data_IF_753764737340
#
_entry.id   IF_753764737340
#
_cell.length_a   1.000
_cell.length_b   1.000
_cell.length_c   1.000
_cell.angle_alpha   90.00
_cell.angle_beta   90.00
_cell.angle_gamma   90.00
#
_symmetry.space_group_name_H-M   'P 1'
#
loop_
_entity.id
_entity.type
_entity.pdbx_description
1 polymer ?
#
# COMPACT_ATOMS: atom_id res chain seq x y z
N UNK A 1 19.09 13.07 13.15
CA UNK A 1 18.13 13.69 12.48
C UNK A 1 16.98 13.83 12.54
N UNK A 2 16.19 14.90 13.17
CA UNK A 2 15.11 15.23 13.24
C UNK A 2 14.21 14.88 12.13
N UNK A 3 12.99 14.32 12.25
CA UNK A 3 11.63 14.00 11.43
C UNK A 3 11.35 15.18 11.15
N UNK A 4 11.22 15.90 10.41
CA UNK A 4 10.62 17.04 9.27
C UNK A 4 9.13 16.55 9.65
N UNK A 5 7.77 17.12 9.66
CA UNK A 5 6.83 16.55 8.94
C UNK A 5 6.68 17.08 7.71
N UNK A 6 6.28 16.22 7.17
CA UNK A 6 5.85 16.68 5.50
C UNK A 6 4.27 17.48 5.64
N UNK A 7 5.02 18.33 4.86
CA UNK A 7 4.18 19.69 4.88
C UNK A 7 3.48 19.05 3.43
N UNK A 8 2.25 18.57 3.71
CA UNK A 8 1.41 18.36 2.72
C UNK A 8 0.75 19.71 2.14
N UNK A 9 1.09 20.40 1.05
CA UNK A 9 0.36 21.47 0.30
C UNK A 9 -1.14 21.21 -0.08
N UNK A 10 -2.39 22.27 0.77
CA UNK A 10 -3.63 22.04 0.76
C UNK A 10 -3.85 22.27 -0.68
N UNK A 11 -4.40 20.88 -1.37
CA UNK A 11 -5.40 21.14 -2.45
C UNK A 11 -6.83 20.01 -2.29
N UNK A 12 -7.70 20.32 -1.54
CA UNK A 12 -8.87 19.20 -1.30
C UNK A 12 -9.36 19.31 0.09
N UNK A 13 -10.27 20.80 0.05
CA UNK A 13 -11.01 20.90 1.18
C UNK A 13 -12.16 19.96 2.15
N UNK A 14 -11.54 19.10 2.05
CA UNK A 14 -12.24 18.41 3.70
C UNK A 14 -12.57 19.17 4.50
N UNK A 15 -13.83 19.20 5.01
CA UNK A 15 -14.00 20.19 6.37
C UNK A 15 -13.11 19.92 7.17
N UNK A 16 -12.10 20.38 7.95
CA UNK A 16 -11.40 20.42 9.04
C UNK A 16 -11.85 20.60 10.54
N UNK A 17 -12.09 18.86 10.90
CA UNK A 17 -12.27 18.86 12.35
C UNK A 17 -11.84 18.75 13.19
N UNK A 18 -12.51 19.68 14.17
CA UNK A 18 -11.36 19.87 15.30
C UNK A 18 -12.20 18.62 16.82
N UNK A 19 -11.16 17.52 17.06
CA UNK A 19 -11.85 17.40 18.01
C UNK A 19 -11.64 16.89 19.40
N UNK A 20 -12.34 17.83 20.42
CA UNK A 20 -11.99 18.24 21.89
C UNK A 20 -12.41 16.85 22.62
N UNK A 21 -11.54 16.64 24.11
CA UNK A 21 -12.06 16.06 24.89
C UNK A 21 -12.58 16.92 25.98
N UNK A 22 -13.90 16.35 26.91
CA UNK A 22 -13.84 18.03 27.83
C UNK A 22 -14.29 16.82 29.29
N UNK A 23 -14.17 17.79 30.16
CA UNK A 23 -13.73 16.93 31.30
C UNK A 23 -15.23 16.73 32.53
N UNK A 24 -15.57 15.71 32.94
CA UNK A 24 -16.63 15.31 33.69
C UNK A 24 -16.96 16.21 34.53
N UNK A 25 -16.73 17.08 35.23
CA UNK A 25 -17.12 17.94 36.42
C UNK A 25 -17.04 19.36 36.60
N UNK A 26 -18.35 20.08 35.69
CA UNK A 26 -18.13 21.26 35.61
C UNK A 26 -19.76 22.07 35.92
N UNK A 27 -20.21 23.23 36.06
CA UNK A 27 -21.37 23.86 36.65
C UNK A 27 -22.34 23.97 35.50
N UNK A 28 -22.10 23.47 34.23
CA UNK A 28 -22.98 23.40 33.00
C UNK A 28 -22.93 22.22 32.26
N UNK A 29 -24.51 22.13 32.22
CA UNK A 29 -25.13 20.51 31.46
C UNK A 29 -24.28 20.22 30.13
N UNK A 30 -24.42 19.14 29.85
CA UNK A 30 -24.05 18.83 28.46
C UNK A 30 -25.53 18.85 27.69
N UNK A 31 -25.41 19.33 26.08
CA UNK A 31 -26.60 19.38 25.27
C UNK A 31 -27.48 18.18 24.93
N UNK A 32 -28.42 18.16 25.26
CA UNK A 32 -29.08 16.89 25.26
C UNK A 32 -29.25 16.78 23.16
N UNK A 33 -29.37 15.09 23.37
CA UNK A 33 -29.12 14.71 22.44
C UNK A 33 -30.27 14.74 21.67
N UNK A 34 -29.87 15.54 20.54
CA UNK A 34 -30.66 15.73 19.12
C UNK A 34 -31.19 14.58 18.44
N UNK A 35 -30.49 13.75 17.95
CA UNK A 35 -30.61 12.40 17.48
C UNK A 35 -29.66 11.64 17.99
N UNK A 36 -30.66 10.23 18.28
CA UNK A 36 -29.58 9.46 19.30
C UNK A 36 -29.57 7.64 17.76
N UNK A 37 -28.70 6.96 18.34
CA UNK A 37 -28.36 5.81 17.49
C UNK A 37 -28.04 4.89 18.33
N UNK A 38 -28.40 3.86 17.72
CA UNK A 38 -28.25 2.27 18.70
C UNK A 38 -26.90 1.75 18.22
N UNK A 39 -26.51 2.23 17.17
CA UNK A 39 -25.46 1.46 17.00
C UNK A 39 -23.74 2.04 17.49
N UNK A 40 -22.55 1.93 17.77
CA UNK A 40 -21.31 2.97 17.53
C UNK A 40 -21.27 3.54 16.66
N UNK A 41 -20.23 4.45 16.72
CA UNK A 41 -19.86 5.28 15.87
C UNK A 41 -17.87 5.41 15.83
N UNK A 42 -17.49 5.32 14.58
CA UNK A 42 -15.85 5.38 14.59
C UNK A 42 -15.62 6.88 13.82
N UNK A 43 -14.98 7.49 14.24
CA UNK A 43 -14.40 9.08 14.04
C UNK A 43 -12.54 8.56 13.90
N UNK A 44 -12.57 8.94 12.75
CA UNK A 44 -10.42 8.35 12.48
C UNK A 44 -10.13 9.73 11.60
N UNK A 45 -9.03 10.16 11.19
CA UNK A 45 -8.12 10.72 10.42
C UNK A 45 -8.46 10.62 9.11
N UNK A 46 -8.32 11.07 8.13
CA UNK A 46 -7.67 11.26 6.88
C UNK A 46 -7.00 11.65 5.97
N UNK A 47 -6.18 11.21 5.42
CA UNK A 47 -4.75 11.72 5.36
C UNK A 47 -5.39 13.05 3.36
N UNK A 48 -6.78 13.18 3.42
CA UNK A 48 -6.98 13.93 2.73
C UNK A 48 -6.76 13.90 1.07
N UNK A 49 -6.31 12.48 0.89
CA UNK A 49 -6.36 11.86 -0.44
C UNK A 49 -7.26 11.00 -0.75
N UNK A 50 -7.79 10.73 -0.57
CA UNK A 50 -9.15 9.69 -0.81
C UNK A 50 -9.75 9.77 -1.72
N UNK A 51 -10.55 8.68 -2.48
CA UNK A 51 -10.92 8.96 -3.43
C UNK A 51 -10.03 9.23 -4.85
N UNK A 52 -9.06 9.31 -4.75
CA UNK A 52 -8.05 10.10 -6.02
C UNK A 52 -7.09 8.81 -6.55
N UNK A 53 -6.35 7.90 -5.59
CA UNK A 53 -6.07 6.63 -6.18
C UNK A 53 -6.29 5.58 -4.84
N UNK A 54 -5.95 4.66 -6.04
CA UNK A 54 -6.00 3.01 -5.11
C UNK A 54 -5.10 3.07 -3.72
N UNK A 55 -4.00 3.16 -3.82
CA UNK A 55 -3.12 3.55 -2.73
C UNK A 55 -3.79 4.38 -1.79
N UNK A 56 -4.17 5.87 -1.81
CA UNK A 56 -4.55 6.96 -0.92
C UNK A 56 -5.60 6.02 -0.28
N UNK A 57 -6.75 5.10 -1.24
CA UNK A 57 -7.69 5.03 -0.61
C UNK A 57 -7.65 3.98 0.61
N UNK A 58 -6.54 3.18 0.43
CA UNK A 58 -6.00 1.80 1.30
C UNK A 58 -5.05 3.01 2.64
N UNK A 59 -4.19 3.68 2.18
CA UNK A 59 -3.42 4.12 2.93
C UNK A 59 -4.10 5.47 4.00
N UNK A 60 -5.03 6.01 3.80
CA UNK A 60 -4.82 7.27 4.39
C UNK A 60 -6.96 6.89 4.56
N UNK A 61 -7.26 5.59 4.07
CA UNK A 61 -9.00 5.63 5.01
C UNK A 61 -9.01 4.48 5.18
N UNK A 62 -8.77 3.29 4.49
CA UNK A 62 -9.18 1.57 4.37
C UNK A 62 -7.94 1.22 6.03
N UNK A 63 -6.54 1.27 6.01
CA UNK A 63 -5.49 1.18 7.12
C UNK A 63 -6.22 2.22 8.45
N UNK A 64 -6.08 3.35 8.52
CA UNK A 64 -6.81 4.34 9.69
C UNK A 64 -8.10 3.56 10.51
N UNK A 65 -9.04 3.51 9.69
CA UNK A 65 -10.48 2.90 9.78
C UNK A 65 -10.46 1.53 10.55
N UNK A 66 -9.70 0.60 9.74
CA UNK A 66 -9.32 -0.74 10.33
C UNK A 66 -8.87 -0.40 11.65
N UNK A 67 -7.82 -0.01 11.69
CA UNK A 67 -6.83 0.72 13.16
C UNK A 67 -7.85 1.22 14.32
N UNK A 68 -8.96 2.21 13.79
CA UNK A 68 -9.66 3.08 14.62
C UNK A 68 -11.14 2.04 14.73
N UNK A 69 -11.54 1.43 14.22
CA UNK A 69 -12.70 0.01 14.17
C UNK A 69 -12.36 -0.32 15.17
N UNK A 70 -10.95 -1.13 15.57
CA UNK A 70 -10.59 -2.10 16.61
C UNK A 70 -10.60 -1.40 18.03
N UNK A 71 -10.22 -0.36 17.91
CA UNK A 71 -9.87 0.24 19.32
C UNK A 71 -10.90 0.04 20.29
N UNK A 72 -10.57 -0.32 21.39
CA UNK A 72 -11.73 -0.34 22.78
C UNK A 72 -11.22 1.01 23.14
N UNK A 73 -12.18 1.94 23.35
CA UNK A 73 -11.90 3.39 24.23
C UNK A 73 -12.72 2.67 25.39
N UNK A 74 -12.33 2.80 26.63
CA UNK A 74 -13.28 3.46 27.69
C UNK A 74 -13.23 4.91 27.88
N UNK A 75 -14.27 5.33 27.95
CA UNK A 75 -14.63 6.51 28.45
C UNK A 75 -15.09 7.95 27.17
N UNK A 76 -16.05 8.61 27.68
CA UNK A 76 -16.63 9.33 26.75
C UNK A 76 -16.62 10.97 27.84
N UNK A 77 -16.67 12.14 27.35
CA UNK A 77 -17.32 13.12 27.16
C UNK A 77 -16.86 14.77 27.02
N UNK A 78 -17.58 15.44 26.92
CA UNK A 78 -18.08 16.34 26.13
C UNK A 78 -18.17 18.04 26.69
N UNK A 79 -18.06 19.27 26.21
CA UNK A 79 -18.36 20.66 25.88
C UNK A 79 -18.11 21.77 24.61
N UNK A 80 -18.66 22.62 24.39
CA UNK A 80 -19.30 23.54 24.01
C UNK A 80 -19.34 23.63 22.95
N UNK A 81 -20.18 24.11 22.05
CA UNK A 81 -20.59 24.81 20.98
C UNK A 81 -21.67 24.84 19.97
N UNK A 82 -22.18 25.67 19.67
CA UNK A 82 -23.50 25.78 19.53
C UNK A 82 -24.11 25.45 18.07
N UNK A 83 -23.78 23.96 17.80
CA UNK A 83 -24.16 23.14 16.36
C UNK A 83 -25.80 22.80 16.41
N UNK A 84 -26.19 22.96 15.55
CA UNK A 84 -27.81 22.87 15.26
C UNK A 84 -28.52 21.21 15.12
N UNK A 85 -27.59 20.35 15.57
CA UNK A 85 -27.45 19.17 15.91
C UNK A 85 -26.79 18.00 16.78
N UNK A 86 -27.14 17.57 17.93
CA UNK A 86 -26.28 17.08 18.76
C UNK A 86 -26.85 15.55 18.27
N UNK A 87 -25.49 14.46 18.09
CA UNK A 87 -25.54 13.11 17.87
C UNK A 87 -25.19 12.15 18.43
N UNK A 88 -25.72 11.38 19.38
CA UNK A 88 -25.05 10.57 20.30
C UNK A 88 -25.69 9.01 19.58
N UNK A 89 -24.10 8.19 20.20
CA UNK A 89 -23.82 6.94 19.75
C UNK A 89 -23.67 6.68 21.41
N UNK A 90 -23.96 5.22 22.06
CA UNK A 90 -23.48 4.07 23.08
C UNK A 90 -21.97 4.44 23.18
N UNK A 91 -21.08 3.97 22.21
CA UNK A 91 -19.24 4.14 21.74
C UNK A 91 -19.14 4.84 20.81
N UNK A 92 -18.06 5.80 21.08
CA UNK A 92 -17.24 6.23 19.75
C UNK A 92 -15.93 6.02 20.52
N UNK A 93 -15.49 5.24 19.05
CA UNK A 93 -13.96 5.30 19.03
C UNK A 93 -13.33 6.30 18.27
N UNK A 94 -12.45 6.85 18.39
CA UNK A 94 -11.57 7.91 17.79
C UNK A 94 -10.28 7.70 17.67
N UNK A 95 -9.93 7.74 16.43
CA UNK A 95 -8.26 7.27 16.01
C UNK A 95 -8.08 8.52 14.60
N UNK A 96 -7.43 9.71 15.34
CA UNK A 96 -7.01 10.69 14.73
C UNK A 96 -5.94 10.75 14.48
N UNK A 97 -4.94 9.85 14.00
CA UNK A 97 -3.56 10.10 13.72
C UNK A 97 -3.45 9.00 12.95
N UNK A 98 -3.29 9.61 11.65
CA UNK A 98 -2.01 8.54 10.97
C UNK A 98 -0.48 8.61 11.24
N UNK A 99 0.18 6.79 11.52
CA UNK A 99 1.61 7.28 12.49
C UNK A 99 2.45 6.67 11.23
N UNK A 100 2.01 6.40 10.13
CA UNK A 100 2.98 5.49 9.27
C UNK A 100 1.84 5.63 7.74
N UNK A 101 2.45 6.13 6.73
CA UNK A 101 1.79 5.41 5.42
C UNK A 101 1.51 4.01 5.33
N UNK A 102 0.22 3.65 4.95
CA UNK A 102 0.17 2.81 4.60
C UNK A 102 -0.01 1.10 5.52
N UNK A 103 0.62 1.73 6.99
CA UNK A 103 1.18 0.54 8.23
C UNK A 103 0.30 1.10 9.70
N UNK A 104 0.65 0.05 10.10
CA UNK A 104 0.24 -0.07 11.66
C UNK A 104 1.46 -0.13 12.21
N UNK A 105 1.46 0.92 13.12
CA UNK A 105 2.48 0.82 14.48
C UNK A 105 1.95 0.47 15.08
N UNK A 106 2.81 -0.81 15.77
CA UNK A 106 1.81 -1.81 17.11
C UNK A 106 2.00 -0.87 18.41
N UNK A 107 2.95 -0.58 18.82
CA UNK A 107 2.67 0.37 19.79
C UNK A 107 1.84 1.74 19.69
N UNK A 108 1.22 2.06 18.55
CA UNK A 108 0.65 3.10 18.77
C UNK A 108 -0.80 2.99 18.02
N UNK A 109 -1.36 1.52 17.83
CA UNK A 109 -2.39 0.49 17.87
C UNK A 109 -3.20 -0.21 18.69
N UNK A 110 -3.77 0.18 19.71
CA UNK A 110 -4.07 -0.76 20.86
C UNK A 110 -5.21 -0.78 20.42
N UNK A 111 -5.42 -2.51 19.91
CA UNK A 111 -6.46 -3.61 19.88
C UNK A 111 -6.92 -3.91 20.86
N UNK A 112 -8.21 -5.00 20.67
CA UNK A 112 -9.14 -5.67 21.69
C UNK A 112 -8.51 -6.22 22.85
N UNK A 113 -8.61 -6.50 23.97
CA UNK A 113 -7.91 -7.09 25.10
C UNK A 113 -6.23 -6.30 25.59
N UNK A 114 -5.96 -5.59 25.01
CA UNK A 114 -4.83 -4.83 25.21
C UNK A 114 -4.06 -5.42 24.10
N UNK A 115 -3.67 -6.31 23.63
CA UNK A 115 -2.73 -6.85 21.94
C UNK A 115 -3.49 -5.85 21.31
N UNK A 116 -1.94 -5.67 20.90
CA UNK A 116 -1.40 -4.46 19.77
C UNK A 116 -2.00 -5.37 18.50
N UNK A 117 -2.51 -3.83 17.41
CA UNK A 117 -2.77 -4.18 16.37
C UNK A 117 -1.28 -4.20 15.68
N UNK A 118 -1.62 -5.32 14.35
CA UNK A 118 -0.08 -5.46 13.42
C UNK A 118 -0.91 -5.10 11.76
N UNK A 119 -0.07 -4.95 10.59
CA UNK A 119 -0.06 -5.29 9.52
C UNK A 119 -0.94 -6.63 9.42
N UNK A 120 -0.12 -7.34 10.19
CA UNK A 120 -0.92 -9.28 9.83
C UNK A 120 -1.85 -9.12 9.87
N UNK A 121 -2.46 -8.45 10.93
CA UNK A 121 -4.15 -8.38 11.83
C UNK A 121 -4.81 -7.63 10.50
N UNK A 122 -4.26 -6.90 9.70
CA UNK A 122 -4.93 -6.03 8.83
C UNK A 122 -4.57 -6.91 7.33
N UNK A 123 -3.96 -7.86 7.26
CA UNK A 123 -3.79 -9.05 6.09
C UNK A 123 -5.26 -9.60 6.81
N UNK A 124 -5.18 -10.18 7.43
CA UNK A 124 -6.27 -11.43 8.22
C UNK A 124 -7.45 -10.77 7.30
N UNK A 125 -8.08 -9.72 8.19
CA UNK A 125 -8.90 -8.69 8.08
C UNK A 125 -9.59 -9.00 6.49
N UNK A 126 -8.84 -8.13 5.30
CA UNK A 126 -8.63 -8.14 4.18
C UNK A 126 -9.13 -9.69 3.55
N UNK A 127 -8.65 -10.39 4.05
CA UNK A 127 -8.72 -12.07 3.80
C UNK A 127 -10.08 -12.34 3.97
N UNK A 128 -10.49 -12.14 4.90
CA UNK A 128 -11.96 -12.15 5.58
C UNK A 128 -12.63 -11.49 4.56
N UNK A 129 -12.90 -9.97 4.69
CA UNK A 129 -13.48 -9.73 3.93
C UNK A 129 -13.85 -9.69 2.70
N UNK A 130 -12.81 -10.04 1.94
CA UNK A 130 -12.55 -10.18 0.25
C UNK A 130 -13.10 -11.95 0.15
N UNK A 131 -12.93 -12.64 1.11
CA UNK A 131 -12.90 -14.43 0.97
C UNK A 131 -11.47 -14.67 0.63
N UNK A 132 -10.66 -14.25 0.55
CA UNK A 132 -9.53 -14.92 -0.24
C UNK A 132 -9.08 -16.36 0.23
N UNK A 133 -9.21 -17.18 -0.80
CA UNK A 133 -9.23 -18.49 -0.85
C UNK A 133 -7.40 -19.02 -0.10
N UNK A 134 -6.47 -18.43 -0.78
CA UNK A 134 -4.83 -19.02 -0.47
C UNK A 134 -4.56 -18.28 0.85
N UNK A 135 -4.18 -18.41 1.81
CA UNK A 135 -3.61 -18.75 3.13
C UNK A 135 -2.16 -18.21 2.94
N UNK A 136 -1.28 -19.14 2.19
CA UNK A 136 -0.09 -19.30 2.17
C UNK A 136 0.58 -19.29 0.62
N UNK A 137 1.87 -18.56 -0.06
CA UNK A 137 2.16 -18.66 -1.06
C UNK A 137 2.64 -20.14 -1.03
N UNK A 138 2.84 -20.43 -2.67
CA UNK A 138 3.32 -22.19 -2.91
C UNK A 138 4.43 -22.03 -2.04
N UNK A 139 4.90 -23.42 -1.18
CA UNK A 139 6.59 -23.71 -1.18
C UNK A 139 6.26 -25.11 -2.63
N UNK A 140 7.76 -24.69 -2.46
CA UNK A 140 8.76 -25.67 -3.64
C UNK A 140 9.65 -26.43 -2.97
N UNK A 141 9.71 -25.87 -1.42
CA UNK A 141 10.32 -27.59 -1.23
C UNK A 141 9.79 -28.83 -1.27
N UNK A 142 11.03 -29.57 -0.65
CA UNK A 142 10.43 -31.42 -1.61
C UNK A 142 9.32 -31.96 -0.45
N UNK A 143 7.90 -31.68 -0.72
CA UNK A 143 7.39 -32.79 0.15
C UNK A 143 8.08 -34.06 0.29
N UNK A 144 7.62 -35.10 0.78
CA UNK A 144 7.88 -36.51 1.34
C UNK A 144 6.86 -36.97 0.13
N UNK A 145 7.19 -38.27 -0.33
CA UNK A 145 6.56 -38.75 -1.82
C UNK A 145 5.38 -38.76 -1.93
N UNK A 146 4.69 -39.22 -2.49
CA UNK A 146 4.92 -39.26 -4.19
C UNK A 146 4.72 -37.59 -4.69
N UNK A 147 6.05 -37.30 -5.65
CA UNK A 147 6.32 -36.01 -6.26
C UNK A 147 4.69 -35.93 -7.16
N UNK A 148 4.03 -34.96 -7.25
CA UNK A 148 2.67 -34.55 -7.99
C UNK A 148 3.64 -34.86 -9.73
N UNK A 149 2.81 -35.85 -10.72
CA UNK A 149 3.11 -36.15 -12.22
C UNK A 149 3.46 -34.29 -12.99
N UNK A 150 3.40 -33.01 -12.36
CA UNK A 150 3.73 -31.95 -12.81
C UNK A 150 4.43 -31.10 -11.73
N UNK A 151 5.48 -30.25 -11.44
CA UNK A 151 6.07 -29.74 -10.49
C UNK A 151 5.27 -28.75 -10.86
N UNK A 152 4.10 -28.15 -9.77
CA UNK A 152 3.51 -26.59 -10.31
C UNK A 152 4.85 -25.59 -10.34
N UNK A 153 4.44 -24.69 -11.19
CA UNK A 153 5.08 -23.35 -11.38
C UNK A 153 4.38 -22.46 -10.81
N UNK A 154 5.26 -21.80 -9.49
CA UNK A 154 5.34 -20.54 -9.10
C UNK A 154 4.83 -19.53 -10.17
N UNK A 155 3.45 -19.04 -10.21
CA UNK A 155 2.64 -18.35 -10.82
C UNK A 155 3.14 -16.48 -10.47
N UNK A 156 3.56 -15.64 -11.74
CA UNK A 156 4.13 -14.29 -11.23
C UNK A 156 2.99 -13.78 -11.98
N UNK A 157 2.57 -12.27 -11.44
CA UNK A 157 2.10 -12.00 -11.95
C UNK A 157 2.44 -9.99 -12.28
N UNK A 158 3.31 -9.72 -13.41
CA UNK A 158 3.87 -8.80 -14.35
C UNK A 158 2.59 -7.41 -14.30
N UNK A 159 2.67 -6.74 -13.75
CA UNK A 159 1.75 -5.32 -13.96
C UNK A 159 2.46 -4.88 -14.58
N UNK A 160 1.48 -4.89 -16.29
CA UNK A 160 1.82 -3.94 -17.38
C UNK A 160 0.89 -3.20 -17.42
N UNK A 161 1.31 -1.40 -16.94
CA UNK A 161 0.51 0.22 -17.22
C UNK A 161 0.04 0.30 -18.76
N UNK A 162 -0.65 0.39 -19.06
CA UNK A 162 -1.33 0.93 -20.37
C UNK A 162 -0.78 2.43 -20.74
N UNK A 163 -0.82 3.28 -19.44
CA UNK A 163 -0.39 5.01 -20.03
C UNK A 163 0.55 5.52 -19.42
N UNK A 164 1.19 5.55 -18.26
CA UNK A 164 1.94 5.99 -17.59
C UNK A 164 3.04 4.90 -16.71
N UNK A 165 4.04 5.33 -16.85
CA UNK A 165 5.17 4.37 -15.62
C UNK A 165 4.89 2.80 -16.29
N UNK A 166 4.95 2.72 -17.71
CA UNK A 166 5.08 1.43 -18.71
C UNK A 166 6.35 0.80 -18.29
N UNK A 167 5.98 -0.27 -18.38
CA UNK A 167 7.70 -1.25 -19.02
C UNK A 167 7.34 -1.41 -20.99
N UNK A 168 8.55 -0.86 -21.06
CA UNK A 168 8.68 -0.33 -22.75
C UNK A 168 8.64 -1.63 -23.50
N UNK A 169 9.73 -2.52 -22.33
CA UNK A 169 10.26 -3.66 -22.74
C UNK A 169 9.49 -5.43 -21.92
N UNK A 170 8.10 -5.10 -21.90
CA UNK A 170 7.35 -5.91 -21.10
C UNK A 170 7.60 -7.22 -21.25
N UNK A 171 7.22 -7.57 -22.97
CA UNK A 171 7.20 -8.76 -23.06
C UNK A 171 8.70 -9.52 -22.84
N UNK A 172 10.34 -9.08 -23.30
CA UNK A 172 11.07 -9.45 -22.70
C UNK A 172 11.14 -9.54 -21.50
N UNK A 173 10.65 -9.06 -20.18
CA UNK A 173 10.48 -9.46 -19.09
C UNK A 173 9.76 -10.52 -18.58
N UNK A 174 8.48 -10.50 -19.11
CA UNK A 174 7.76 -11.90 -19.09
C UNK A 174 8.26 -13.13 -19.40
N UNK A 175 9.28 -13.51 -20.76
CA UNK A 175 10.29 -14.55 -20.77
C UNK A 175 11.18 -14.62 -20.14
N UNK A 176 11.90 -13.46 -19.41
CA UNK A 176 12.93 -13.42 -18.48
C UNK A 176 12.39 -14.09 -17.02
N UNK A 177 10.94 -14.02 -16.71
CA UNK A 177 10.25 -14.48 -15.71
C UNK A 177 9.98 -15.63 -15.59
N UNK A 178 9.47 -16.16 -16.58
CA UNK A 178 9.44 -17.67 -17.16
C UNK A 178 10.70 -18.20 -17.61
N UNK A 179 11.93 -18.24 -17.76
CA UNK A 179 13.36 -18.67 -18.09
C UNK A 179 13.65 -19.03 -16.63
N UNK A 180 13.43 -18.02 -15.63
CA UNK A 180 13.01 -17.76 -14.50
C UNK A 180 12.56 -19.28 -13.49
N UNK A 181 11.72 -19.48 -13.95
CA UNK A 181 10.92 -20.54 -13.97
C UNK A 181 9.60 -20.42 -13.06
N UNK A 182 8.83 -19.41 -13.46
CA UNK A 182 7.81 -18.92 -12.69
C UNK A 182 6.75 -19.19 -14.20
N UNK A 183 5.58 -19.07 -14.20
CA UNK A 183 4.10 -19.11 -14.91
C UNK A 183 3.93 -17.90 -14.84
N UNK A 184 3.76 -17.24 -16.28
CA UNK A 184 3.90 -15.61 -15.87
C UNK A 184 2.45 -15.16 -17.06
N UNK A 185 1.98 -14.60 -16.03
CA UNK A 185 0.40 -13.66 -16.19
C UNK A 185 0.55 -11.95 -16.32
N UNK A 186 0.48 -11.27 -17.83
CA UNK A 186 0.98 -9.99 -17.77
C UNK A 186 -0.35 -9.30 -17.70
N UNK A 187 -0.75 -8.30 -17.03
CA UNK A 187 -2.24 -7.70 -16.48
C UNK A 187 -1.62 -6.54 -16.30
N UNK A 188 -2.84 -5.28 -16.34
CA UNK A 188 -2.87 -4.04 -15.98
C UNK A 188 -3.84 -4.24 -14.76
N UNK A 189 -3.32 -4.57 -13.80
CA UNK A 189 -3.92 -4.73 -12.38
C UNK A 189 -4.25 -2.62 -11.85
N UNK A 190 -5.18 -2.43 -11.84
CA UNK A 190 -5.79 -0.95 -11.54
C UNK A 190 -6.45 -0.38 -12.89
N UNK A 191 -7.08 -1.27 -13.71
CA UNK A 191 -8.59 -0.25 -14.40
C UNK A 191 -9.62 -0.63 -13.50
N UNK A 192 -10.59 1.06 -13.30
CA UNK A 192 -11.00 1.10 -12.25
C UNK A 192 -12.68 0.06 -13.02
N UNK A 193 -12.72 -0.69 -14.37
CA UNK A 193 -13.44 -1.28 -14.39
C UNK A 193 -13.70 -2.27 -13.92
N UNK A 194 -12.72 -3.16 -12.98
CA UNK A 194 -12.93 -4.52 -12.05
C UNK A 194 -13.43 -4.11 -10.94
N UNK A 195 -14.22 -5.42 -10.24
CA UNK A 195 -14.62 -5.04 -8.92
C UNK A 195 -13.57 -5.40 -8.02
N UNK A 196 -13.21 -4.69 -6.83
CA UNK A 196 -12.09 -4.71 -6.01
C UNK A 196 -11.91 -6.07 -5.49
N UNK A 197 -13.09 -6.90 -5.06
CA UNK A 197 -12.82 -7.95 -4.90
C UNK A 197 -12.89 -9.17 -5.75
N UNK A 198 -13.22 -9.38 -6.56
CA UNK A 198 -12.56 -9.98 -8.21
C UNK A 198 -11.33 -9.73 -8.43
N UNK A 199 -10.46 -8.65 -8.18
CA UNK A 199 -9.63 -8.18 -8.77
C UNK A 199 -8.35 -8.81 -7.07
N UNK A 200 -8.81 -8.62 -5.83
CA UNK A 200 -8.15 -9.32 -4.68
C UNK A 200 -8.41 -10.80 -4.79
N UNK A 201 -9.19 -11.28 -5.46
CA UNK A 201 -9.01 -12.91 -5.16
C UNK A 201 -8.21 -13.34 -6.94
N UNK A 202 -7.78 -12.52 -7.85
CA UNK A 202 -7.20 -12.80 -8.71
C UNK A 202 -5.97 -12.68 -8.50
N UNK A 203 -5.53 -11.52 -7.92
CA UNK A 203 -3.92 -11.14 -7.51
C UNK A 203 -3.45 -12.34 -6.10
N UNK A 204 -5.09 -12.27 -5.73
CA UNK A 204 -4.48 -14.20 -3.92
C UNK A 204 -4.31 -14.94 -4.90
N UNK A 205 -4.48 -15.26 -6.29
CA UNK A 205 -4.03 -16.62 -7.01
C UNK A 205 -2.63 -16.90 -7.32
N UNK A 206 -1.57 -15.72 -7.21
CA UNK A 206 -0.15 -15.37 -7.60
C UNK A 206 0.88 -15.58 -6.48
N UNK A 207 2.22 -16.66 -7.10
CA UNK A 207 3.08 -16.65 -6.16
C UNK A 207 4.10 -15.56 -5.75
N UNK A 208 4.17 -14.51 -6.94
CA UNK A 208 5.22 -13.05 -6.75
C UNK A 208 3.87 -12.33 -7.78
N UNK A 209 4.66 -11.35 -7.64
CA UNK A 209 4.06 -9.81 -8.12
C UNK A 209 5.15 -8.67 -8.38
N UNK A 210 5.48 -8.87 -9.90
CA UNK A 210 6.12 -7.19 -10.47
C UNK A 210 5.89 -6.37 -11.30
N UNK A 211 6.17 -5.01 -10.44
CA UNK A 211 5.67 -3.91 -10.87
C UNK A 211 6.51 -3.11 -10.69
N UNK A 212 6.08 -1.82 -11.73
CA UNK A 212 6.63 -0.38 -11.22
C UNK A 212 6.04 0.53 -10.03
N UNK A 213 6.95 1.15 -9.10
CA UNK A 213 6.27 1.63 -7.92
C UNK A 213 5.17 2.75 -8.35
N UNK A 214 4.13 2.89 -7.54
CA UNK A 214 2.93 3.45 -7.65
C UNK A 214 1.58 2.58 -7.61
N UNK A 215 0.48 2.95 -7.88
CA UNK A 215 -0.63 2.75 -7.13
C UNK A 215 -0.93 1.21 -7.74
N UNK A 216 -0.53 0.95 -8.49
CA UNK A 216 -0.60 -0.36 -8.90
C UNK A 216 0.07 -1.86 -8.23
N UNK A 217 1.05 -1.10 -7.18
CA UNK A 217 1.55 -2.16 -6.67
C UNK A 217 0.84 -2.74 -5.11
N UNK A 218 -0.31 -1.64 -4.98
CA UNK A 218 -1.30 -2.03 -3.61
C UNK A 218 -2.10 -2.95 -3.77
N UNK A 219 -2.22 -3.73 -4.67
CA UNK A 219 -2.36 -4.72 -5.05
C UNK A 219 -2.25 -5.52 -4.27
N UNK A 220 -0.50 -5.45 -4.04
CA UNK A 220 0.45 -7.16 -3.20
C UNK A 220 -0.17 -6.73 -1.94
N UNK A 221 -1.18 -6.47 -1.37
CA UNK A 221 -1.57 -6.58 -0.66
C UNK A 221 -2.60 -7.80 -0.10
N UNK A 222 -3.15 -8.42 -1.28
CA UNK A 222 -4.32 -9.50 -1.45
C UNK A 222 -3.32 -10.57 -1.93
N UNK A 223 -1.99 -10.53 -2.21
CA UNK A 223 -0.69 -11.77 -1.95
C UNK A 223 -1.27 -12.65 -0.87
N UNK A 224 -0.69 -13.94 -0.77
CA UNK A 224 -1.12 -14.58 -0.03
C UNK A 224 0.36 -14.51 0.87
N UNK A 225 0.05 -14.53 2.15
CA UNK A 225 1.68 -14.55 2.91
C UNK A 225 2.44 -15.06 2.91
N UNK A 226 3.91 -14.07 2.70
CA UNK A 226 5.13 -15.39 1.78
C UNK A 226 5.44 -15.26 0.81
N UNK A 227 4.32 -14.53 -0.56
CA UNK A 227 4.55 -14.78 -1.20
C UNK A 227 5.80 -13.42 -1.56
N UNK A 228 5.63 -12.99 -2.76
CA UNK A 228 7.60 -12.42 -3.50
C UNK A 228 6.97 -10.94 -4.14
N UNK A 229 6.96 -10.20 -3.48
CA UNK A 229 6.64 -9.03 -3.85
C UNK A 229 8.38 -8.00 -4.42
N UNK A 230 8.15 -7.77 -6.03
CA UNK A 230 9.12 -7.35 -6.47
C UNK A 230 8.94 -5.72 -6.95
N UNK A 231 9.56 -4.80 -6.11
CA UNK A 231 9.59 -3.42 -6.57
C UNK A 231 10.36 -3.01 -7.68
N UNK A 232 9.39 -2.78 -8.89
CA UNK A 232 10.76 -1.69 -9.62
C UNK A 232 11.13 -0.30 -9.27
N UNK A 233 11.69 0.28 -8.96
CA UNK A 233 11.69 2.20 -8.67
C UNK A 233 12.08 2.57 -9.68
N UNK A 234 11.17 3.47 -9.93
CA UNK A 234 11.51 5.02 -11.25
C UNK A 234 13.29 5.21 -10.71
N UNK A 235 13.78 5.86 -12.10
CA UNK A 235 14.99 6.43 -11.60
C UNK A 235 14.51 8.26 -10.67
N UNK A 236 15.54 8.22 -10.29
CA UNK A 236 15.27 10.33 -9.58
C UNK A 236 15.21 9.95 -8.28
N UNK A 237 15.83 9.24 -7.52
CA UNK A 237 16.30 9.43 -6.12
C UNK A 237 15.05 9.22 -5.42
N UNK A 238 14.22 7.99 -5.84
CA UNK A 238 12.62 7.41 -5.54
C UNK A 238 12.82 6.01 -4.37
N UNK A 239 13.62 6.00 -4.04
CA UNK A 239 14.19 4.64 -3.11
C UNK A 239 13.92 4.85 -1.66
N UNK A 240 13.56 5.61 -0.82
CA UNK A 240 12.98 5.96 0.45
C UNK A 240 11.59 6.23 0.55
N UNK A 241 11.22 6.64 -0.45
CA UNK A 241 9.59 7.27 -1.42
C UNK A 241 9.20 5.38 -1.38
N UNK A 242 9.94 4.67 -2.56
CA UNK A 242 9.51 3.69 -2.49
C UNK A 242 9.64 2.41 -1.66
N UNK A 243 9.95 2.54 -0.75
CA UNK A 243 10.39 1.93 0.29
C UNK A 243 9.56 1.78 1.51
N UNK A 244 9.12 3.02 1.45
CA UNK A 244 8.11 3.48 3.03
C UNK A 244 6.89 3.18 2.22
N UNK A 245 6.48 3.25 1.36
CA UNK A 245 5.14 3.20 0.92
C UNK A 245 5.21 1.72 0.54
N UNK A 246 5.64 1.10 -0.23
CA UNK A 246 5.24 -0.50 -0.42
C UNK A 246 6.48 -1.63 -0.02
N UNK A 247 7.35 -1.01 0.44
CA UNK A 247 8.37 -1.97 1.06
C UNK A 247 7.79 -2.63 2.47
N UNK A 248 8.24 -1.54 3.21
CA UNK A 248 7.86 -2.00 4.65
C UNK A 248 6.76 -2.21 4.97
N UNK A 249 5.52 -1.72 4.81
CA UNK A 249 4.32 -2.33 4.59
C UNK A 249 4.06 -3.26 3.82
N UNK A 250 4.51 -3.59 2.84
CA UNK A 250 4.32 -5.78 2.69
C UNK A 250 5.41 -6.47 3.18
N UNK A 251 6.86 -6.00 3.82
CA UNK A 251 7.28 -6.79 4.56
C UNK A 251 6.48 -7.43 6.39
N UNK A 252 5.43 -5.97 6.79
CA UNK A 252 4.72 -6.08 7.74
C UNK A 252 4.02 -6.87 7.44
N UNK A 253 3.11 -6.99 6.44
CA UNK A 253 2.22 -7.90 5.62
C UNK A 253 2.65 -9.31 5.69
N UNK A 254 3.90 -9.64 5.92
CA UNK A 254 4.48 -11.31 5.72
C UNK A 254 4.84 -11.63 4.23
N UNK A 255 4.88 -10.59 3.35
CA UNK A 255 5.46 -10.61 1.88
C UNK A 255 6.86 -10.81 2.08
N UNK A 256 7.52 -11.30 1.37
CA UNK A 256 9.20 -11.21 0.76
C UNK A 256 9.34 -10.22 -0.20
N UNK A 257 9.92 -8.74 0.16
CA UNK A 257 10.04 -7.48 -0.41
C UNK A 257 11.77 -8.13 -1.20
N UNK A 258 11.38 -7.41 -2.83
CA UNK A 258 12.96 -7.26 -3.56
C UNK A 258 12.68 -6.06 -4.20
N UNK A 259 13.72 -5.40 -4.08
CA UNK A 259 14.06 -3.54 -4.49
C UNK A 259 14.45 -3.90 -5.83
N UNK A 260 14.01 -3.35 -6.73
CA UNK A 260 15.40 -3.37 -8.20
C UNK A 260 14.70 -2.20 -8.73
N UNK A 261 15.82 -1.29 -7.99
CA UNK A 261 16.00 0.53 -8.80
C UNK A 261 16.86 0.65 -9.73
N UNK A 262 16.20 0.93 -10.94
CA UNK A 262 16.62 1.66 -12.57
C UNK A 262 17.76 2.67 -12.59
N UNK A 263 18.38 2.59 -13.15
CA UNK A 263 19.59 3.31 -13.80
C UNK A 263 19.08 4.54 -14.75
N UNK A 264 19.61 5.53 -15.08
CA UNK A 264 19.38 6.07 -16.05
C UNK A 264 19.21 5.76 -17.44
N UNK A 265 19.80 5.01 -17.70
CA UNK A 265 19.63 4.19 -19.28
C UNK A 265 18.70 3.23 -19.14
N UNK A 266 17.89 2.89 -17.58
CA UNK A 266 16.74 1.85 -18.36
C UNK A 266 15.18 3.04 -17.90
N UNK A 267 15.41 4.04 -18.14
CA UNK A 267 14.45 5.48 -17.91
C UNK A 267 14.08 6.18 -19.61
N UNK A 268 12.85 6.11 -19.53
CA UNK A 268 12.64 6.65 -21.34
C UNK A 268 13.16 8.46 -20.90
N UNK A 269 13.35 8.81 -19.64
CA UNK A 269 13.39 10.37 -19.49
C UNK A 269 14.28 11.28 -20.40
N UNK A 270 15.89 10.11 -20.69
CA UNK A 270 16.93 10.84 -21.44
C UNK A 270 16.37 10.88 -22.72
N UNK A 271 15.39 10.19 -23.34
CA UNK A 271 14.54 10.05 -24.32
C UNK A 271 13.91 11.48 -25.11
N UNK A 272 13.01 11.65 -23.44
CA UNK A 272 12.06 12.40 -23.70
C UNK A 272 12.29 13.89 -23.08
N UNK A 273 13.31 14.25 -22.22
CA UNK A 273 13.25 15.55 -21.53
C UNK A 273 14.86 15.83 -22.05
N UNK A 274 15.98 15.13 -23.04
CA UNK A 274 17.21 15.20 -22.88
C UNK A 274 18.22 15.16 -21.98
N UNK A 275 19.54 15.00 -22.02
CA UNK A 275 20.42 14.52 -20.75
C UNK A 275 20.99 16.13 -19.88
N UNK A 276 20.57 17.51 -20.59
CA UNK A 276 20.64 18.53 -19.19
C UNK A 276 19.59 18.61 -18.63
N UNK A 277 18.59 18.49 -19.20
CA UNK A 277 16.84 18.45 -18.05
C UNK A 277 17.56 17.68 -16.45
N UNK A 278 17.13 18.91 -15.61
CA UNK A 278 17.12 18.61 -14.38
C UNK A 278 16.56 17.50 -13.56
N UNK A 279 15.83 17.30 -14.20
CA UNK A 279 15.14 15.11 -13.83
C UNK A 279 16.17 14.03 -14.09
N UNK A 280 16.93 14.85 -15.24
CA UNK A 280 18.09 13.87 -15.25
C UNK A 280 19.31 14.01 -15.02
N UNK A 281 19.88 15.14 -14.83
CA UNK A 281 20.81 15.58 -14.58
C UNK A 281 20.90 15.62 -12.51
N UNK A 282 20.33 16.33 -12.35
CA UNK A 282 19.70 16.89 -10.60
C UNK A 282 18.44 16.11 -10.21
N UNK A 283 18.82 15.12 -9.80
CA UNK A 283 17.14 14.38 -9.26
C UNK A 283 16.75 15.14 -7.94
N UNK A 284 17.65 15.54 -7.18
CA UNK A 284 17.73 16.41 -6.10
C UNK A 284 16.87 17.65 -6.33
N UNK A 285 17.02 18.26 -7.10
CA UNK A 285 16.90 19.66 -7.40
C UNK A 285 15.45 19.41 -7.37
N UNK A 286 14.80 18.39 -8.22
CA UNK A 286 13.45 17.95 -8.38
C UNK A 286 12.76 17.76 -7.32
N UNK A 287 13.30 17.14 -6.44
CA UNK A 287 12.69 16.86 -4.91
C UNK A 287 12.71 18.23 -4.14
N UNK A 288 13.58 19.10 -4.32
CA UNK A 288 13.38 20.45 -3.76
C UNK A 288 12.01 21.17 -4.44
N UNK A 289 12.11 20.97 -5.29
CA UNK A 289 10.72 21.49 -6.34
C UNK A 289 9.53 20.87 -5.76
N UNK A 290 9.15 20.30 -4.63
CA UNK A 290 8.40 19.70 -4.49
C UNK A 290 7.68 18.48 -4.78
N UNK A 291 6.64 17.48 -4.25
CA UNK A 291 5.83 16.48 -4.97
C UNK A 291 5.26 16.31 -6.25
N UNK A 292 4.62 17.67 -6.17
CA UNK A 292 3.96 17.84 -7.78
C UNK A 292 5.36 17.63 -9.03
N UNK A 293 6.27 17.93 -8.94
CA UNK A 293 7.62 17.58 -9.62
C UNK A 293 8.09 16.73 -9.60
N UNK A 294 8.14 16.18 -8.60
CA UNK A 294 8.41 14.51 -8.57
C UNK A 294 7.43 13.43 -9.67
N UNK A 295 6.48 13.93 -9.05
CA UNK A 295 5.08 13.02 -9.70
C UNK A 295 5.45 13.29 -11.11
N UNK A 296 4.94 14.62 -11.87
CA UNK A 296 5.35 14.96 -13.18
C UNK A 296 6.40 14.19 -13.39
N UNK A 297 7.82 14.44 -13.50
CA UNK A 297 8.58 13.45 -13.83
C UNK A 297 9.17 12.24 -13.77
N UNK A 298 9.06 11.50 -12.52
CA UNK A 298 9.54 10.35 -12.14
C UNK A 298 8.37 9.66 -12.08
N UNK A 299 7.31 10.02 -11.76
CA UNK A 299 5.72 9.27 -11.83
C UNK A 299 5.05 8.94 -12.99
N UNK A 300 4.80 10.31 -13.88
CA UNK A 300 4.03 10.62 -14.89
C UNK A 300 5.02 10.45 -16.31
N UNK A 301 5.50 11.34 -16.73
CA UNK A 301 6.28 11.21 -17.96
C UNK A 301 7.50 10.19 -17.72
N UNK A 302 8.18 9.26 -17.13
CA UNK A 302 8.69 8.04 -16.82
C UNK A 302 8.33 6.96 -17.55
N UNK A 303 8.66 6.26 -18.81
CA UNK A 303 8.47 4.48 -19.00
C UNK A 303 10.16 3.95 -18.36
N UNK A 304 10.28 2.85 -18.53
CA UNK A 304 10.73 2.23 -18.06
C UNK A 304 11.41 0.85 -19.01
N UNK A 305 12.73 1.04 -19.60
CA UNK A 305 13.17 -0.31 -20.46
C UNK A 305 14.02 -1.09 -19.40
N UNK A 306 13.47 -2.24 -19.07
CA UNK A 306 14.10 -3.02 -18.00
C UNK A 306 15.28 -3.87 -18.70
N UNK A 307 16.80 -3.33 -18.11
CA UNK A 307 18.02 -3.91 -18.36
C UNK A 307 18.10 -6.11 -17.99
N UNK A 308 17.33 -7.02 -18.28
CA UNK A 308 16.97 -8.28 -18.18
C UNK A 308 18.05 -8.77 -17.57
N UNK A 309 19.48 -8.90 -18.32
CA UNK A 309 20.87 -8.64 -17.32
C UNK A 309 20.43 -8.98 -16.36
N UNK A 310 20.38 -7.40 -15.60
CA UNK A 310 20.23 -6.65 -14.32
C UNK A 310 19.49 -6.88 -13.45
N UNK A 311 18.30 -7.61 -14.22
CA UNK A 311 16.92 -7.92 -13.40
C UNK A 311 16.68 -9.42 -13.09
N UNK A 312 17.57 -10.36 -13.84
CA UNK A 312 17.29 -11.44 -13.22
C UNK A 312 17.54 -12.31 -12.18
N UNK A 313 18.92 -11.65 -11.42
CA UNK A 313 19.08 -12.10 -10.30
C UNK A 313 17.67 -11.85 -9.61
N UNK A 314 17.66 -11.13 -9.55
CA UNK A 314 16.44 -10.61 -8.61
C UNK A 314 14.81 -10.94 -8.90
N UNK A 315 14.74 -11.90 -9.89
CA UNK A 315 14.12 -13.13 -10.68
C UNK A 315 14.29 -14.17 -9.69
N UNK A 316 15.69 -14.83 -9.66
CA UNK A 316 16.21 -16.10 -8.90
C UNK A 316 16.67 -16.22 -7.87
N UNK A 317 16.52 -15.03 -6.81
CA UNK A 317 16.28 -14.68 -5.64
C UNK A 317 14.84 -14.72 -5.26
N UNK A 318 13.71 -14.35 -5.87
CA UNK A 318 12.25 -14.38 -5.44
C UNK A 318 11.67 -15.93 -5.73
N UNK A 319 12.46 -16.78 -6.75
CA UNK A 319 12.06 -18.33 -6.88
C UNK A 319 12.98 -18.99 -6.39
N UNK A 320 14.12 -18.95 -5.71
CA UNK A 320 14.59 -19.53 -4.66
C UNK A 320 14.32 -19.09 -3.29
N UNK A 321 13.56 -17.84 -2.69
CA UNK A 321 12.63 -17.83 -1.55
C UNK A 321 11.44 -18.75 -1.95
N UNK A 322 10.49 -18.74 -2.62
CA UNK A 322 9.96 -19.77 -2.53
C UNK A 322 9.75 -21.25 -2.69
N UNK A 323 11.24 -21.49 -2.99
CA UNK A 323 12.05 -22.62 -2.93
C UNK A 323 12.20 -23.24 -1.76
N UNK A 324 12.81 -22.14 -0.82
CA UNK A 324 12.89 -22.62 0.25
C UNK A 324 12.17 -22.21 1.52
N UNK A 325 10.91 -21.65 1.01
CA UNK A 325 9.99 -21.70 2.11
C UNK A 325 9.14 -23.54 2.34
N UNK A 326 9.43 -23.91 4.03
CA UNK A 326 8.68 -24.89 4.34
C UNK A 326 7.48 -24.85 4.80
#
# INVERSE_FOLDING_TARGET
MEHQPIRTEERGQHPKATVTQLPDHGPAALPPCTVTYAVPAVLFAIGGHSGRSFFHDHSDVLVPLFAASRRVCPGTRSWPWTATHVRCFPHVTVGLHIHKLFNIVPELAPGPGGRRLTMSDFTAFLREAYALPRHEAVSLAPRESPPPAKKKKPLLLLIQRKRYRRFVNGDELARAAEAAGFETVVSDVGDNTTRVAEQARTVNSFDAMVGVHGAGLTNAMFLPPGAVHIQVVPYGKMEAIARSEYGDPMIDMGLEYLEYVIGLEESTLLETLGPDHPAVRDPESVHRSGWDMVNEFYLKKQDLRINITRFAPTLAQAFEHLRRRQ
#
